data_IF_154876017419
#
_entry.id   IF_154876017419
#
_cell.length_a   1.000
_cell.length_b   1.000
_cell.length_c   1.000
_cell.angle_alpha   90.00
_cell.angle_beta   90.00
_cell.angle_gamma   90.00
#
_symmetry.space_group_name_H-M   'P 1'
#
loop_
_entity.id
_entity.type
_entity.pdbx_description
1 polymer ?
#
# COMPACT_ATOMS: atom_id res chain seq x y z
N UNK A 1 24.08 1.25 3.79
CA UNK A 1 24.05 2.16 4.80
C UNK A 1 23.89 3.62 5.25
N UNK A 2 23.69 4.14 5.98
CA UNK A 2 23.09 5.35 6.29
C UNK A 2 24.52 5.96 6.85
N UNK A 3 25.30 7.27 6.49
CA UNK A 3 26.07 7.98 7.40
C UNK A 3 25.84 8.13 8.72
N UNK A 4 26.59 8.05 9.38
CA UNK A 4 27.11 8.32 10.75
C UNK A 4 26.77 9.83 11.00
N UNK A 5 26.78 10.43 12.34
CA UNK A 5 26.44 12.48 12.02
C UNK A 5 27.89 12.84 11.64
N UNK A 6 28.92 12.41 11.64
CA UNK A 6 30.61 12.35 11.70
C UNK A 6 30.91 12.06 10.57
N UNK A 7 29.91 11.68 9.45
CA UNK A 7 30.66 11.33 7.65
C UNK A 7 30.02 12.55 7.03
N UNK A 8 31.28 12.96 6.16
CA UNK A 8 30.62 13.88 5.23
C UNK A 8 29.90 13.43 4.22
N UNK A 9 28.80 14.24 3.85
CA UNK A 9 27.88 14.25 3.35
C UNK A 9 27.89 13.24 1.79
N UNK A 10 26.99 12.60 1.62
CA UNK A 10 27.41 11.33 0.54
C UNK A 10 26.83 12.08 -0.43
N UNK A 11 27.69 12.02 -2.24
CA UNK A 11 27.49 12.64 -3.19
C UNK A 11 26.62 12.75 -3.47
N UNK A 12 26.10 13.73 -4.40
CA UNK A 12 24.25 13.63 -4.77
C UNK A 12 23.63 12.41 -5.63
N UNK A 13 24.57 11.78 -6.32
CA UNK A 13 24.72 10.92 -7.06
C UNK A 13 24.32 9.20 -6.07
N UNK A 14 24.95 9.30 -5.24
CA UNK A 14 24.60 8.44 -4.01
C UNK A 14 23.61 8.51 -3.40
N UNK A 15 23.05 9.19 -3.17
CA UNK A 15 22.21 9.75 -2.44
C UNK A 15 20.66 9.43 -2.81
N UNK A 16 20.74 10.22 -4.38
CA UNK A 16 19.71 9.57 -5.43
C UNK A 16 19.43 8.63 -5.59
N UNK A 17 20.65 7.37 -5.70
CA UNK A 17 20.54 6.19 -5.66
C UNK A 17 19.60 5.17 -4.53
N UNK A 18 20.18 6.04 -3.60
CA UNK A 18 19.91 5.85 -2.13
C UNK A 18 17.43 5.57 -1.94
N UNK A 19 17.49 7.37 -2.65
CA UNK A 19 15.87 7.62 -2.24
C UNK A 19 15.16 6.89 -3.71
N UNK A 20 15.98 6.49 -4.94
CA UNK A 20 15.00 5.66 -6.02
C UNK A 20 15.29 4.36 -5.20
N UNK A 21 16.20 3.95 -4.99
CA UNK A 21 16.28 2.35 -4.60
C UNK A 21 14.90 1.65 -3.42
N UNK A 22 14.76 2.72 -2.60
CA UNK A 22 13.89 2.62 -1.43
C UNK A 22 12.62 3.37 -1.86
N UNK A 23 12.57 3.88 -2.39
CA UNK A 23 11.02 4.65 -3.23
C UNK A 23 10.71 3.28 -4.34
N UNK A 24 10.88 2.46 -4.94
CA UNK A 24 10.79 1.70 -5.67
C UNK A 24 10.96 0.58 -4.91
N UNK A 25 11.47 0.25 -3.69
CA UNK A 25 10.78 -0.78 -2.75
C UNK A 25 9.51 -0.47 -2.76
N UNK A 26 9.50 0.76 -1.78
CA UNK A 26 7.81 0.94 -1.45
C UNK A 26 7.46 1.02 -2.11
N UNK A 27 6.94 1.54 -4.01
CA UNK A 27 5.60 1.43 -4.28
C UNK A 27 5.87 -0.07 -4.85
N UNK A 28 6.47 -1.19 -4.86
CA UNK A 28 6.15 -2.46 -5.03
C UNK A 28 5.53 -2.84 -3.85
N UNK A 29 6.21 -2.72 -2.39
CA UNK A 29 5.02 -3.46 -1.34
C UNK A 29 3.91 -2.55 -1.47
N UNK A 30 3.64 -1.37 -2.13
CA UNK A 30 2.54 -0.72 -2.03
C UNK A 30 1.62 -1.26 -2.74
N UNK A 31 2.23 -1.90 -4.15
CA UNK A 31 1.36 -2.13 -5.30
C UNK A 31 0.99 -4.11 -4.83
N UNK A 32 2.04 -4.78 -4.55
CA UNK A 32 1.37 -6.30 -3.72
C UNK A 32 -0.04 -5.77 -2.83
N UNK A 33 0.06 -4.66 -1.68
CA UNK A 33 -0.39 -4.78 -0.91
C UNK A 33 -2.18 -3.98 -1.43
N UNK A 34 -1.93 -3.06 -2.19
CA UNK A 34 -3.29 -2.59 -3.28
C UNK A 34 -3.54 -4.38 -4.35
N UNK A 35 -2.72 -4.78 -4.58
CA UNK A 35 -3.27 -5.69 -5.29
C UNK A 35 -4.16 -6.87 -4.88
N UNK A 36 -3.71 -7.35 -3.46
CA UNK A 36 -4.76 -8.30 -2.29
C UNK A 36 -5.35 -7.76 -2.30
N UNK A 37 -5.54 -6.16 -1.76
CA UNK A 37 -6.64 -5.57 -1.14
C UNK A 37 -7.53 -5.56 -2.58
N UNK A 38 -7.33 -5.04 -3.52
CA UNK A 38 -8.51 -5.50 -4.86
C UNK A 38 -8.56 -6.34 -5.18
N UNK A 39 -8.00 -7.63 -4.66
CA UNK A 39 -8.76 -8.70 -5.54
C UNK A 39 -9.57 -9.45 -4.11
N UNK A 40 -9.22 -9.17 -2.97
CA UNK A 40 -9.78 -9.76 -1.51
C UNK A 40 -11.58 -8.68 -1.70
N UNK A 41 -11.29 -7.83 -1.68
CA UNK A 41 -12.55 -7.09 -2.23
C UNK A 41 -13.59 -7.27 -3.40
N UNK A 42 -13.02 -7.36 -4.48
CA UNK A 42 -13.71 -7.81 -5.12
C UNK A 42 -14.38 -9.71 -5.59
N UNK A 43 -13.73 -10.27 -4.86
CA UNK A 43 -13.76 -11.86 -4.39
C UNK A 43 -14.64 -12.38 -3.29
N UNK A 44 -13.98 -11.17 -2.20
CA UNK A 44 -15.18 -11.53 -0.70
C UNK A 44 -16.25 -10.35 -0.78
N UNK A 45 -16.25 -9.40 -1.33
CA UNK A 45 -17.02 -8.84 -0.83
C UNK A 45 -17.85 -8.52 -1.63
N UNK A 46 -17.67 -8.83 -3.28
CA UNK A 46 -18.37 -8.67 -4.43
C UNK A 46 -18.38 -7.39 -4.94
N UNK A 47 -17.30 -6.44 -4.64
CA UNK A 47 -17.35 -5.05 -5.31
C UNK A 47 -16.88 -5.17 -6.74
N UNK A 48 -17.51 -4.09 -7.54
CA UNK A 48 -16.56 -3.57 -8.68
C UNK A 48 -15.05 -3.24 -8.46
N UNK A 49 -14.27 -3.74 -9.83
CA UNK A 49 -13.17 -3.73 -9.79
C UNK A 49 -12.61 -2.16 -9.24
N UNK A 50 -13.27 -1.34 -9.68
CA UNK A 50 -12.78 0.19 -9.44
C UNK A 50 -13.55 0.40 -8.07
N UNK A 51 -14.50 -0.21 -7.20
CA UNK A 51 -14.83 0.38 -6.19
C UNK A 51 -14.02 -0.44 -5.06
N UNK A 52 -13.06 -1.54 -5.42
CA UNK A 52 -12.53 -2.77 -5.11
C UNK A 52 -11.26 -1.40 -4.57
N UNK A 53 -10.49 -1.39 -6.23
CA UNK A 53 -9.15 -0.10 -5.91
C UNK A 53 -9.73 0.74 -4.85
N UNK A 54 -10.74 1.54 -5.22
CA UNK A 54 -11.08 2.32 -4.25
C UNK A 54 -11.19 2.30 -2.51
N UNK A 55 -11.69 1.37 -2.02
CA UNK A 55 -11.94 0.64 -0.62
C UNK A 55 -9.92 0.00 -0.49
N UNK A 56 -9.58 -0.36 -1.51
CA UNK A 56 -8.45 -0.95 -0.94
C UNK A 56 -7.67 -0.06 -0.83
N UNK A 57 -7.28 1.35 -1.93
CA UNK A 57 -6.72 2.59 -1.33
C UNK A 57 -6.89 3.61 0.04
N UNK A 58 -8.33 3.14 0.05
CA UNK A 58 -8.87 3.73 1.60
C UNK A 58 -8.00 3.42 2.66
N UNK A 59 -8.22 1.91 2.81
CA UNK A 59 -7.75 1.32 3.76
C UNK A 59 -6.04 1.23 3.68
N UNK A 60 -5.46 1.16 3.28
CA UNK A 60 -4.05 1.49 2.68
C UNK A 60 -3.71 2.74 3.17
N UNK A 61 -4.64 4.05 3.26
CA UNK A 61 -4.40 5.77 3.49
C UNK A 61 -4.83 5.92 5.09
N UNK A 62 -5.32 4.25 5.80
CA UNK A 62 -6.08 4.57 7.14
C UNK A 62 -7.37 5.12 7.38
N UNK A 63 -8.06 5.11 6.11
CA UNK A 63 -9.65 5.13 6.24
C UNK A 63 -10.56 4.21 5.85
N UNK A 64 -11.59 4.12 6.48
CA UNK A 64 -12.68 2.87 6.80
C UNK A 64 -12.97 2.81 5.51
N UNK A 65 -13.74 1.33 5.10
CA UNK A 65 -14.29 1.06 3.59
C UNK A 65 -15.41 1.78 3.50
N UNK A 66 -15.53 1.93 2.08
CA UNK A 66 -16.50 2.72 1.74
C UNK A 66 -17.79 1.79 0.96
N UNK A 67 -19.32 2.15 1.58
CA UNK A 67 -20.15 0.99 1.36
C UNK A 67 -20.31 -0.11 2.06
N UNK A 68 -21.75 -0.85 1.93
CA UNK A 68 -21.94 -1.86 2.74
C UNK A 68 -21.27 -2.68 2.39
N UNK A 69 -20.87 -3.60 3.52
CA UNK A 69 -20.14 -4.84 3.52
C UNK A 69 -21.00 -5.65 3.57
N UNK A 70 -21.55 -6.64 2.45
CA UNK A 70 -22.54 -7.53 2.69
C UNK A 70 -22.51 -8.78 3.15
N UNK A 71 -21.13 -9.01 3.10
CA UNK A 71 -21.04 -10.55 4.41
C UNK A 71 -20.23 -10.29 5.44
N UNK A 72 -20.21 -11.11 6.45
CA UNK A 72 -19.59 -10.96 7.42
C UNK A 72 -18.03 -11.29 7.16
N UNK A 73 -17.80 -12.59 6.05
CA UNK A 73 -16.35 -12.39 5.28
C UNK A 73 -15.62 -10.95 5.03
N UNK A 74 -16.53 -10.12 4.51
CA UNK A 74 -16.08 -8.88 3.97
C UNK A 74 -15.92 -7.79 4.90
N UNK A 75 -16.26 -7.52 6.21
CA UNK A 75 -16.27 -7.58 7.46
C UNK A 75 -14.99 -7.86 7.95
N UNK A 76 -14.85 -9.31 7.85
CA UNK A 76 -13.54 -9.57 8.93
C UNK A 76 -12.13 -9.23 7.87
N UNK A 77 -12.13 -9.15 6.68
CA UNK A 77 -11.26 -9.37 5.94
C UNK A 77 -10.89 -7.39 5.87
N UNK A 78 -12.07 -7.22 6.03
CA UNK A 78 -11.71 -5.23 5.70
C UNK A 78 -10.85 -5.11 7.52
N UNK A 79 -10.96 -5.86 8.29
CA UNK A 79 -10.29 -5.68 9.64
C UNK A 79 -8.91 -5.91 9.42
N UNK A 80 -8.01 -6.32 8.78
CA UNK A 80 -6.72 -7.13 8.62
C UNK A 80 -5.88 -5.83 7.41
#
# INVERSE_FOLDING_TARGET
>A
MFESRSAPLAPRRVFIQRVIKYASIASIVIGVALGIGILGYHYIARFTWIDSLLNASMILGGMGPMGDLPSDSAKVFASF
#
